data_IF_828393267597
#
_entry.id   IF_828393267597
#
_cell.length_a   1.000
_cell.length_b   1.000
_cell.length_c   1.000
_cell.angle_alpha   90.00
_cell.angle_beta   90.00
_cell.angle_gamma   90.00
#
_symmetry.space_group_name_H-M   'P 1'
#
loop_
_entity.id
_entity.type
_entity.pdbx_description
1 polymer ?
#
# COMPACT_ATOMS: atom_id res chain seq x y z
N UNK A 1 -74.14 40.08 -14.13
CA UNK A 1 -74.64 38.63 -14.16
C UNK A 1 -73.21 37.94 -15.15
N UNK A 2 -71.73 37.60 -14.71
CA UNK A 2 -70.83 37.38 -15.44
C UNK A 2 -69.72 37.78 -14.58
N UNK A 3 -69.91 36.59 -13.49
CA UNK A 3 -68.59 36.13 -12.65
C UNK A 3 -68.65 34.84 -12.36
N UNK A 4 -69.90 33.64 -12.39
CA UNK A 4 -70.24 32.60 -12.14
C UNK A 4 -69.74 31.12 -12.80
N UNK A 5 -69.05 31.03 -14.20
CA UNK A 5 -68.86 30.32 -15.11
C UNK A 5 -67.52 30.08 -15.49
N UNK A 6 -66.49 30.71 -14.32
CA UNK A 6 -65.50 30.30 -14.91
C UNK A 6 -64.64 29.50 -13.82
N UNK A 7 -65.09 29.05 -12.77
CA UNK A 7 -64.74 28.16 -11.74
C UNK A 7 -65.08 26.71 -12.13
N UNK A 8 -65.87 26.38 -12.90
CA UNK A 8 -66.31 24.89 -13.38
C UNK A 8 -65.30 24.23 -14.66
N UNK A 9 -64.77 25.02 -14.69
CA UNK A 9 -63.79 24.38 -16.16
C UNK A 9 -62.36 24.16 -15.61
N UNK A 10 -61.73 25.12 -14.21
CA UNK A 10 -60.30 25.04 -13.84
C UNK A 10 -60.18 23.62 -12.73
N UNK A 11 -61.38 22.83 -12.32
CA UNK A 11 -61.15 21.79 -11.72
C UNK A 11 -61.01 20.56 -12.41
N UNK A 12 -61.58 20.66 -13.78
CA UNK A 12 -61.35 19.08 -14.76
C UNK A 12 -59.79 19.05 -15.17
N UNK A 13 -59.24 19.69 -14.91
CA UNK A 13 -57.37 19.42 -15.77
C UNK A 13 -56.89 19.01 -14.39
N UNK A 14 -56.76 19.33 -13.10
CA UNK A 14 -56.21 19.08 -11.96
C UNK A 14 -56.29 17.44 -11.32
N UNK A 15 -57.45 16.87 -11.57
CA UNK A 15 -57.67 15.02 -11.64
C UNK A 15 -56.85 14.17 -12.38
N UNK A 16 -56.99 14.79 -13.41
CA UNK A 16 -56.16 13.90 -15.06
C UNK A 16 -54.58 13.99 -14.78
N UNK A 17 -54.15 14.95 -14.35
CA UNK A 17 -52.86 14.99 -14.90
C UNK A 17 -51.94 14.19 -13.48
N UNK A 18 -52.82 13.87 -12.43
CA UNK A 18 -52.46 13.11 -11.27
C UNK A 18 -52.53 11.49 -11.47
N UNK A 19 -53.59 10.72 -12.40
CA UNK A 19 -53.82 9.30 -12.82
C UNK A 19 -52.96 9.04 -13.71
N UNK A 20 -51.92 9.66 -14.72
CA UNK A 20 -50.81 9.06 -15.50
C UNK A 20 -48.99 9.55 -15.27
N UNK A 21 -48.93 9.59 -13.82
CA UNK A 21 -48.15 9.63 -13.20
C UNK A 21 -47.59 8.18 -12.00
N UNK A 22 -48.41 7.31 -12.13
CA UNK A 22 -48.42 6.24 -11.34
C UNK A 22 -47.41 4.91 -12.41
N UNK A 23 -47.26 4.78 -13.74
CA UNK A 23 -47.02 3.21 -13.68
C UNK A 23 -45.49 3.65 -14.60
N UNK A 24 -44.55 4.76 -14.17
CA UNK A 24 -43.55 4.03 -14.50
C UNK A 24 -42.73 3.37 -13.34
N UNK A 25 -42.75 1.82 -13.99
CA UNK A 25 -42.14 0.96 -12.95
C UNK A 25 -40.47 1.80 -13.20
N UNK A 26 -39.94 1.89 -11.85
CA UNK A 26 -38.62 1.45 -12.59
C UNK A 26 -38.29 0.40 -12.71
N UNK A 27 -37.65 0.11 -13.83
CA UNK A 27 -36.99 -1.24 -14.65
C UNK A 27 -36.16 -1.00 -13.42
N UNK A 28 -35.90 -1.71 -12.52
CA UNK A 28 -34.42 -2.33 -11.78
C UNK A 28 -33.89 -2.78 -12.37
N UNK A 29 -33.22 -1.66 -13.31
CA UNK A 29 -31.78 -2.22 -14.33
C UNK A 29 -31.09 -2.55 -12.72
N UNK A 30 -30.95 -3.65 -12.94
CA UNK A 30 -29.96 -4.26 -12.01
C UNK A 30 -28.82 -4.13 -12.64
N UNK A 31 -27.83 -3.31 -12.71
CA UNK A 31 -26.77 -3.08 -12.79
C UNK A 31 -26.58 -3.92 -11.66
N UNK A 32 -25.66 -5.27 -11.77
CA UNK A 32 -24.85 -5.47 -10.96
C UNK A 32 -23.17 -4.95 -11.17
N UNK A 33 -23.07 -3.68 -9.96
CA UNK A 33 -21.96 -3.09 -10.18
C UNK A 33 -21.10 -4.70 -9.47
N UNK A 34 -20.41 -4.80 -10.68
CA UNK A 34 -19.39 -5.80 -11.08
C UNK A 34 -18.26 -5.57 -11.91
N UNK A 35 -18.53 -4.40 -12.62
CA UNK A 35 -17.44 -3.49 -13.24
C UNK A 35 -17.18 -1.75 -12.58
N UNK A 36 -17.12 -2.00 -11.59
CA UNK A 36 -15.75 -0.90 -11.05
C UNK A 36 -14.47 -1.26 -10.40
N UNK A 37 -13.42 -1.86 -10.99
CA UNK A 37 -12.40 -2.36 -10.38
C UNK A 37 -11.60 -2.41 -11.21
N UNK A 38 -10.78 -1.30 -11.80
CA UNK A 38 -9.82 -1.06 -12.55
C UNK A 38 -8.77 0.25 -12.21
N UNK A 39 -7.58 -0.18 -11.70
CA UNK A 39 -6.99 1.18 -11.04
C UNK A 39 -5.67 1.09 -10.67
N UNK A 40 -4.95 1.34 -10.83
CA UNK A 40 -4.28 1.10 -12.75
C UNK A 40 -4.94 -0.89 -13.17
N UNK A 41 -4.00 -1.66 -12.22
CA UNK A 41 -4.76 -2.99 -11.96
C UNK A 41 -5.66 -3.76 -11.02
N UNK A 42 -6.34 -4.37 -11.12
CA UNK A 42 -6.92 -5.40 -10.11
C UNK A 42 -6.02 -6.40 -9.41
N UNK A 43 -6.69 -7.34 -8.10
CA UNK A 43 -6.13 -7.91 -7.70
C UNK A 43 -6.02 -9.64 -8.31
N UNK A 44 -7.03 -9.59 -10.02
CA UNK A 44 -6.22 -10.90 -10.33
C UNK A 44 -5.57 -10.89 -11.76
N UNK A 45 -5.29 -9.70 -11.96
CA UNK A 45 -4.37 -9.12 -12.99
C UNK A 45 -2.91 -10.09 -12.80
N UNK A 46 -2.19 -10.32 -14.58
CA UNK A 46 -1.12 -11.47 -14.47
C UNK A 46 -0.11 -10.91 -13.56
N UNK A 47 0.16 -9.01 -13.81
CA UNK A 47 1.12 -8.51 -13.22
C UNK A 47 0.85 -8.94 -11.78
N UNK A 48 0.11 -8.77 -11.23
CA UNK A 48 -0.26 -8.53 -9.64
C UNK A 48 -0.02 -10.10 -8.94
N UNK A 49 -0.68 -11.38 -9.60
CA UNK A 49 -0.41 -12.33 -9.61
C UNK A 49 0.63 -13.24 -9.62
N UNK A 50 1.60 -12.49 -10.42
CA UNK A 50 3.17 -13.11 -10.67
C UNK A 50 3.94 -12.41 -9.15
N UNK A 51 3.53 -11.20 -8.44
CA UNK A 51 4.22 -10.38 -7.82
C UNK A 51 3.92 -11.19 -6.23
N UNK A 52 2.67 -11.67 -6.27
CA UNK A 52 2.28 -12.38 -5.48
C UNK A 52 2.82 -13.27 -5.34
N UNK A 53 2.71 -14.37 -6.09
CA UNK A 53 3.62 -16.07 -6.26
C UNK A 53 5.23 -15.50 -6.17
N UNK A 54 5.97 -14.82 -6.01
CA UNK A 54 6.83 -14.09 -6.11
C UNK A 54 7.16 -13.64 -4.50
N UNK A 55 6.42 -13.22 -3.75
CA UNK A 55 6.51 -12.53 -2.34
C UNK A 55 6.10 -14.51 -1.36
N UNK A 56 5.66 -15.01 -1.90
CA UNK A 56 5.33 -16.24 -1.10
C UNK A 56 6.67 -17.10 -1.26
N UNK A 57 7.54 -16.71 -2.12
CA UNK A 57 8.34 -17.41 -2.14
C UNK A 57 9.46 -16.78 -0.93
N UNK A 58 9.15 -15.50 -0.93
CA UNK A 58 10.24 -15.44 0.47
C UNK A 58 9.82 -15.16 1.97
N UNK A 59 8.64 -15.91 2.10
CA UNK A 59 8.06 -16.33 3.22
C UNK A 59 8.87 -17.36 3.96
N UNK A 60 9.47 -17.27 4.94
CA UNK A 60 10.36 -18.31 5.78
C UNK A 60 9.55 -18.76 6.47
N UNK A 61 10.06 -20.37 7.57
CA UNK A 61 9.54 -21.08 8.35
C UNK A 61 8.72 -21.00 9.56
N UNK A 62 9.04 -19.84 9.73
CA UNK A 62 8.40 -19.08 11.07
C UNK A 62 7.39 -18.02 11.02
N UNK A 63 6.94 -17.92 9.53
CA UNK A 63 6.10 -16.94 9.04
C UNK A 63 6.26 -15.44 8.66
N UNK A 64 7.64 -15.45 9.05
CA UNK A 64 8.36 -14.20 8.50
C UNK A 64 8.75 -13.89 7.15
N UNK A 65 8.86 -13.13 6.87
CA UNK A 65 9.60 -12.53 5.36
C UNK A 65 10.84 -12.13 5.45
N UNK A 66 12.21 -12.01 4.12
CA UNK A 66 12.97 -11.04 4.58
C UNK A 66 13.43 -11.75 2.73
N UNK A 67 14.51 -10.88 2.49
CA UNK A 67 15.13 -11.10 0.73
C UNK A 67 15.84 -12.94 0.82
N UNK A 68 15.78 -13.64 -0.64
CA UNK A 68 16.03 -14.68 -0.86
C UNK A 68 17.62 -15.25 -0.08
N UNK A 69 17.14 -15.91 0.95
CA UNK A 69 18.33 -16.99 1.88
C UNK A 69 18.93 -15.77 3.25
N UNK A 70 17.70 -14.64 3.13
CA UNK A 70 18.34 -14.08 4.90
C UNK A 70 17.26 -14.14 5.47
N UNK A 71 17.39 -14.27 7.28
CA UNK A 71 16.69 -14.33 7.94
C UNK A 71 15.49 -13.49 8.13
N UNK A 72 14.33 -14.03 8.45
CA UNK A 72 13.02 -13.10 8.55
C UNK A 72 13.10 -11.83 9.58
N UNK A 73 12.97 -10.79 8.63
CA UNK A 73 13.10 -9.47 9.74
C UNK A 73 11.46 -8.92 9.92
N UNK A 74 11.23 -7.73 10.70
CA UNK A 74 10.00 -6.93 11.29
C UNK A 74 9.55 -6.36 10.12
N UNK A 75 10.84 -5.46 9.74
CA UNK A 75 10.64 -4.50 8.48
C UNK A 75 9.48 -5.04 6.96
N UNK A 76 10.67 -6.21 6.58
CA UNK A 76 10.22 -6.93 5.89
C UNK A 76 8.84 -7.55 5.52
N UNK A 77 8.29 -8.01 6.97
CA UNK A 77 7.17 -8.71 7.76
C UNK A 77 6.14 -7.86 7.23
N UNK A 78 6.12 -6.65 8.24
CA UNK A 78 4.78 -5.52 7.97
C UNK A 78 4.70 -5.33 6.77
N UNK A 79 5.67 -4.88 5.96
CA UNK A 79 5.69 -4.53 4.52
C UNK A 79 4.68 -5.51 3.69
N UNK A 80 5.05 -6.91 3.46
CA UNK A 80 4.45 -8.00 3.15
C UNK A 80 2.80 -7.95 3.41
N UNK A 81 2.80 -7.56 4.86
CA UNK A 81 1.01 -7.73 5.63
C UNK A 81 0.92 -6.50 4.98
N UNK A 82 0.99 -5.51 4.35
CA UNK A 82 0.41 -3.82 3.68
C UNK A 82 0.12 -4.64 1.95
N UNK A 83 1.07 -4.97 2.00
CA UNK A 83 0.64 -5.42 -0.05
C UNK A 83 -0.20 -6.50 0.25
N UNK A 84 -0.78 -8.12 1.49
CA UNK A 84 -1.28 -8.73 1.23
C UNK A 84 -2.82 -8.15 1.44
N UNK A 85 -2.73 -7.13 2.32
CA UNK A 85 -4.36 -6.71 2.77
C UNK A 85 -4.53 -5.53 1.23
N UNK A 86 -3.42 -5.25 0.53
CA UNK A 86 -3.42 -4.42 -0.61
C UNK A 86 -4.54 -5.19 -1.88
N UNK A 87 -4.53 -6.71 -2.03
CA UNK A 87 -4.87 -7.22 -2.81
C UNK A 87 -5.86 -7.96 -2.42
N UNK A 88 -6.19 -7.67 -1.05
CA UNK A 88 -7.96 -8.27 -0.47
C UNK A 88 -7.11 -9.74 -0.06
N UNK A 89 -6.83 -10.14 0.13
CA UNK A 89 -5.93 -11.20 0.68
C UNK A 89 -5.97 -10.95 2.22
N UNK A 90 -6.16 -11.99 3.48
CA UNK A 90 -6.15 -11.76 4.40
C UNK A 90 -4.46 -12.57 5.02
N UNK A 91 -3.64 -11.84 5.79
CA UNK A 91 -2.29 -11.98 5.81
C UNK A 91 -1.93 -13.11 6.92
N UNK A 92 -3.15 -13.61 7.89
CA UNK A 92 -3.80 -14.86 8.33
C UNK A 92 -3.56 -16.03 7.83
N UNK A 93 -3.70 -16.37 6.55
CA UNK A 93 -3.84 -17.03 5.50
C UNK A 93 -2.71 -17.49 4.81
N UNK A 94 -1.60 -16.51 4.96
CA UNK A 94 -0.55 -16.48 4.49
C UNK A 94 0.39 -17.59 5.47
N UNK A 95 0.74 -19.22 5.45
CA UNK A 95 1.41 -19.76 5.96
C UNK A 95 2.52 -20.63 5.01
N UNK A 96 3.16 -20.94 6.14
CA UNK A 96 4.54 -21.98 5.99
C UNK A 96 5.17 -22.43 6.99
N UNK A 97 4.87 -23.41 6.61
CA UNK A 97 5.04 -24.61 7.82
C UNK A 97 4.21 -24.30 8.91
N UNK A 98 2.88 -23.43 8.55
CA UNK A 98 1.65 -24.04 9.72
C UNK A 98 1.86 -22.08 10.68
N UNK A 99 2.86 -21.56 10.50
CA UNK A 99 3.09 -19.71 11.29
C UNK A 99 2.70 -19.07 9.74
N UNK A 100 2.20 -17.91 10.35
CA UNK A 100 1.45 -16.57 9.03
C UNK A 100 2.74 -15.30 9.77
N UNK A 101 2.53 -14.67 8.76
CA UNK A 101 3.07 -13.36 8.99
C UNK A 101 2.87 -12.75 10.66
N UNK A 102 2.00 -12.85 11.04
CA UNK A 102 1.02 -12.18 11.97
C UNK A 102 1.56 -12.73 13.55
N UNK A 103 1.63 -14.19 12.96
CA UNK A 103 2.77 -14.92 14.17
C UNK A 103 3.66 -14.63 14.58
N UNK A 104 4.51 -14.57 13.04
CA UNK A 104 5.97 -13.92 13.47
C UNK A 104 5.75 -12.42 14.01
N UNK A 105 5.37 -11.56 13.77
CA UNK A 105 4.99 -10.43 14.39
C UNK A 105 4.92 -10.74 16.05
N UNK A 106 3.69 -11.57 16.35
CA UNK A 106 3.03 -11.64 17.91
C UNK A 106 4.95 -12.57 18.73
N UNK A 107 5.53 -13.29 17.96
CA UNK A 107 6.86 -13.90 18.29
C UNK A 107 7.85 -13.09 18.68
N UNK A 108 7.87 -12.01 17.99
CA UNK A 108 9.05 -11.00 17.49
C UNK A 108 8.52 -9.69 18.00
N UNK A 109 7.01 -9.67 18.89
CA UNK A 109 6.72 -8.25 19.38
C UNK A 109 7.72 -7.54 20.35
N UNK A 110 8.79 -8.21 20.71
CA UNK A 110 9.72 -7.40 22.17
C UNK A 110 11.02 -6.58 21.24
N UNK A 111 10.92 -7.18 19.95
CA UNK A 111 12.06 -6.56 19.10
C UNK A 111 12.02 -4.87 18.60
N UNK A 112 10.39 -5.13 18.64
CA UNK A 112 10.03 -3.27 18.31
C UNK A 112 10.99 -2.19 19.07
N UNK A 113 11.62 -1.66 18.92
CA UNK A 113 12.71 -0.94 19.74
C UNK A 113 12.54 1.10 19.30
N UNK A 114 12.45 1.13 17.73
CA UNK A 114 12.95 2.88 17.29
C UNK A 114 11.02 3.37 16.74
N UNK A 115 11.08 4.29 17.15
CA UNK A 115 9.81 5.15 16.68
C UNK A 115 9.25 4.51 15.11
N UNK A 116 9.65 4.69 13.94
CA UNK A 116 9.61 3.45 12.86
C UNK A 116 9.17 2.34 12.98
N UNK A 117 9.73 1.41 14.05
CA UNK A 117 9.13 -0.18 13.96
C UNK A 117 7.84 -0.07 14.90
N UNK A 118 7.26 0.78 15.39
CA UNK A 118 6.37 0.81 16.43
C UNK A 118 5.18 1.47 15.53
N UNK A 119 5.31 2.58 14.76
CA UNK A 119 4.76 3.25 13.70
C UNK A 119 4.31 2.13 12.93
N UNK A 120 5.16 1.09 12.39
CA UNK A 120 5.05 0.21 11.16
C UNK A 120 4.13 -0.92 11.35
N UNK A 121 4.92 -1.17 13.12
CA UNK A 121 3.68 -2.21 14.24
C UNK A 121 2.56 -1.61 13.96
N UNK A 122 2.29 -0.66 14.09
CA UNK A 122 0.73 -0.15 14.49
C UNK A 122 -0.28 -0.73 13.09
N UNK A 123 0.58 0.18 11.97
CA UNK A 123 0.08 0.14 10.35
C UNK A 123 -0.35 -1.13 9.89
N UNK A 124 0.67 -2.25 9.98
CA UNK A 124 0.76 -4.19 9.69
C UNK A 124 -0.32 -4.66 10.60
N UNK A 125 -0.33 -4.35 12.15
CA UNK A 125 -1.87 -4.92 12.74
C UNK A 125 -2.87 -4.18 13.01
N UNK A 126 -3.03 -2.79 12.09
CA UNK A 126 -4.40 -2.45 11.41
C UNK A 126 -5.15 -3.20 10.56
N UNK A 127 -4.25 -3.13 9.43
CA UNK A 127 -4.15 -3.53 8.26
C UNK A 127 -4.64 -5.12 8.27
N UNK A 128 -3.81 -5.91 9.31
CA UNK A 128 -4.18 -7.47 9.49
C UNK A 128 -5.80 -7.58 10.13
N UNK A 129 -5.96 -6.56 11.12
CA UNK A 129 -7.34 -6.58 11.76
C UNK A 129 -7.36 -6.85 12.97
N UNK A 130 -5.93 -6.92 13.82
CA UNK A 130 -5.69 -7.06 15.15
C UNK A 130 -5.44 -6.02 15.66
N UNK A 131 -5.65 -5.76 16.93
CA UNK A 131 -5.83 -4.96 17.89
C UNK A 131 -4.29 -4.15 18.19
N UNK A 132 -3.97 -3.18 17.87
CA UNK A 132 -2.23 -2.38 18.14
C UNK A 132 -2.47 -1.87 19.57
N UNK A 133 -3.25 -1.82 20.40
CA UNK A 133 -3.29 -1.63 21.85
C UNK A 133 -3.22 -2.79 22.82
N UNK A 134 -3.74 -3.92 22.16
CA UNK A 134 -3.48 -4.91 23.08
C UNK A 134 -2.80 -6.45 22.56
N UNK A 135 -1.24 -6.33 21.59
CA UNK A 135 -1.07 -7.17 21.07
C UNK A 135 0.32 -8.16 21.56
N UNK A 136 0.18 -8.79 21.55
CA UNK A 136 1.03 -9.55 22.53
C UNK A 136 2.03 -9.14 23.59
N UNK A 137 0.39 -8.63 24.52
CA UNK A 137 0.77 -8.03 25.98
C UNK A 137 1.01 -6.69 25.33
N UNK A 138 1.52 -5.80 24.48
CA UNK A 138 2.00 -4.42 24.60
C UNK A 138 0.71 -3.66 24.06
N UNK A 139 0.75 -2.67 24.09
CA UNK A 139 0.45 -1.29 23.65
C UNK A 139 0.96 -0.44 22.73
N UNK A 140 1.09 -0.67 22.01
CA UNK A 140 2.29 -0.11 20.80
C UNK A 140 2.01 1.32 20.33
N UNK A 141 0.76 1.52 20.45
CA UNK A 141 0.11 3.06 20.19
C UNK A 141 0.46 3.91 21.59
N UNK A 142 0.54 3.25 22.74
CA UNK A 142 0.63 3.90 24.13
C UNK A 142 2.27 4.27 23.97
N UNK A 143 2.96 3.13 23.77
CA UNK A 143 4.57 3.05 23.58
C UNK A 143 4.69 4.10 22.72
N UNK A 144 4.60 3.94 21.73
CA UNK A 144 4.63 5.25 20.33
C UNK A 144 4.47 6.68 21.11
N UNK A 145 3.30 7.18 21.79
CA UNK A 145 3.31 8.14 21.71
C UNK A 145 3.46 8.86 23.03
N UNK A 146 4.28 7.71 23.77
CA UNK A 146 4.94 8.47 25.71
C UNK A 146 6.33 8.00 25.15
N UNK A 147 7.07 7.46 24.50
CA UNK A 147 8.33 7.24 24.23
C UNK A 147 8.89 8.14 23.00
N UNK A 148 8.29 8.47 22.38
CA UNK A 148 8.18 9.62 20.62
C UNK A 148 7.62 10.50 20.12
N UNK A 149 6.38 10.73 20.97
CA UNK A 149 5.78 12.03 20.37
C UNK A 149 5.89 13.13 21.35
N UNK A 150 6.61 14.32 21.26
CA UNK A 150 6.91 15.55 21.57
C UNK A 150 5.45 16.36 21.69
N UNK A 151 5.48 17.22 22.90
CA UNK A 151 4.64 18.11 23.32
C UNK A 151 4.20 18.96 21.86
N UNK A 152 4.86 19.42 20.70
CA UNK A 152 4.86 20.21 19.42
C UNK A 152 4.49 19.43 18.38
N UNK A 153 4.46 18.10 18.85
CA UNK A 153 3.72 17.14 17.75
C UNK A 153 4.82 16.51 16.99
N UNK A 154 5.85 16.81 16.92
CA UNK A 154 6.97 15.79 16.79
C UNK A 154 7.02 14.53 17.10
N UNK A 155 7.37 13.41 16.03
CA UNK A 155 7.57 12.20 16.42
C UNK A 155 9.24 12.25 16.63
N UNK A 156 10.32 12.07 17.36
CA UNK A 156 11.71 11.92 17.67
C UNK A 156 11.94 13.04 17.02
N UNK A 157 13.26 12.85 16.07
CA UNK A 157 13.93 13.71 15.39
C UNK A 157 14.25 14.46 13.84
N UNK A 158 12.63 13.63 13.21
CA UNK A 158 12.83 13.79 11.56
C UNK A 158 11.53 14.16 11.21
N UNK A 159 11.47 14.44 10.30
CA UNK A 159 10.41 14.51 9.24
C UNK A 159 9.51 13.74 9.01
N UNK A 160 10.45 12.49 8.34
CA UNK A 160 10.13 11.20 8.07
C UNK A 160 9.13 10.79 9.55
N UNK A 161 9.40 10.58 10.06
CA UNK A 161 9.29 9.55 11.74
C UNK A 161 7.93 10.30 12.32
N UNK A 162 7.89 12.12 11.67
CA UNK A 162 6.01 12.25 12.01
C UNK A 162 5.29 11.67 11.21
N UNK A 163 5.89 11.58 9.91
CA UNK A 163 5.25 11.67 8.86
C UNK A 163 4.29 10.03 8.96
N UNK A 164 5.15 9.25 9.85
CA UNK A 164 5.14 7.58 9.87
C UNK A 164 3.87 7.70 11.70
N UNK A 165 4.43 8.77 12.44
CA UNK A 165 3.69 8.45 13.39
C UNK A 165 1.98 9.15 13.06
N UNK A 166 1.86 10.28 12.20
CA UNK A 166 0.41 10.69 11.87
C UNK A 166 -0.03 9.52 10.95
N UNK A 167 0.50 8.60 10.28
CA UNK A 167 0.10 7.43 9.49
C UNK A 167 -0.95 6.51 10.25
N UNK A 168 0.09 6.20 11.19
CA UNK A 168 -0.18 5.37 12.65
C UNK A 168 -1.15 5.32 13.45
N UNK A 169 -0.81 7.12 13.77
CA UNK A 169 -2.04 7.39 14.77
C UNK A 169 -3.25 7.64 14.24
N UNK A 170 -3.52 7.83 13.43
CA UNK A 170 -4.25 8.46 12.46
C UNK A 170 -5.03 6.95 11.65
N UNK A 171 -4.36 6.29 11.75
CA UNK A 171 -4.81 4.73 11.49
C UNK A 171 -5.78 4.07 12.97
N UNK A 172 -5.23 4.50 13.87
CA UNK A 172 -5.77 4.05 15.48
C UNK A 172 -7.02 4.64 15.93
N UNK A 173 -7.44 6.08 15.33
CA UNK A 173 -8.41 6.79 15.68
C UNK A 173 -7.71 7.96 16.42
N UNK A 174 -6.44 8.25 16.81
CA UNK A 174 -6.29 8.97 18.10
C UNK A 174 -5.92 10.48 17.08
N UNK A 175 -6.31 11.47 17.89
CA UNK A 175 -6.25 13.16 17.33
C UNK A 175 -4.58 13.09 17.01
N UNK A 176 -4.22 13.53 15.77
CA UNK A 176 -2.81 14.09 15.24
C UNK A 176 -3.05 15.56 14.86
N UNK A 177 -3.55 16.39 15.09
CA UNK A 177 -3.94 17.63 15.25
C UNK A 177 -2.75 18.45 14.88
N UNK A 178 -2.04 18.17 16.23
CA UNK A 178 -0.31 19.03 16.30
C UNK A 178 0.69 18.71 15.70
N UNK A 179 0.20 17.24 15.41
CA UNK A 179 1.50 16.56 14.29
C UNK A 179 1.09 16.82 12.80
N UNK A 180 0.10 16.93 12.64
CA UNK A 180 -0.29 17.92 10.83
C UNK A 180 0.31 19.43 10.93
N UNK A 181 0.23 20.10 12.11
CA UNK A 181 -0.11 21.38 12.27
C UNK A 181 1.63 21.21 11.86
N UNK A 182 2.36 20.64 12.88
CA UNK A 182 3.82 20.71 12.72
C UNK A 182 4.59 20.08 11.52
N UNK A 183 4.32 19.05 11.22
CA UNK A 183 4.56 18.41 9.67
C UNK A 183 4.55 19.98 8.44
N UNK A 184 3.46 20.72 8.49
CA UNK A 184 2.85 21.84 7.51
C UNK A 184 4.18 22.65 8.11
N UNK A 185 4.69 23.15 8.81
CA UNK A 185 5.80 23.92 9.22
C UNK A 185 6.76 23.74 8.47
N UNK A 186 6.95 21.85 8.13
CA UNK A 186 8.19 21.52 7.88
C UNK A 186 8.27 21.30 6.04
N UNK A 187 7.08 22.41 5.56
CA UNK A 187 7.46 22.31 3.95
C UNK A 187 8.70 23.34 3.90
N UNK A 188 9.07 22.88 2.43
CA UNK A 188 10.64 23.85 2.25
C UNK A 188 9.66 25.24 1.02
N UNK A 189 10.08 25.86 0.68
CA UNK A 189 9.89 26.97 -0.29
C UNK A 189 9.67 26.94 -1.43
N UNK A 190 10.07 25.41 -1.99
CA UNK A 190 9.49 24.65 -3.05
C UNK A 190 8.36 23.38 -3.48
N UNK A 191 7.58 24.08 -1.96
CA UNK A 191 6.32 23.02 -1.91
C UNK A 191 6.97 21.42 -1.45
N UNK A 192 7.83 21.12 -1.86
CA UNK A 192 8.43 19.16 -1.03
C UNK A 192 8.34 19.64 0.35
N UNK A 193 8.49 18.34 1.06
CA UNK A 193 8.98 17.97 2.60
C UNK A 193 10.29 16.68 2.15
N UNK A 194 11.33 17.20 3.46
CA UNK A 194 12.93 16.56 3.11
C UNK A 194 12.55 15.68 4.62
N UNK A 195 13.59 14.47 4.21
CA UNK A 195 13.82 13.09 5.62
C UNK A 195 14.20 14.40 6.76
N UNK A 196 14.82 14.89 6.89
CA UNK A 196 15.09 15.60 8.35
C UNK A 196 14.87 17.23 7.85
N UNK A 197 14.19 17.67 9.07
CA UNK A 197 14.19 18.99 9.46
C UNK A 197 15.22 20.39 8.48
N UNK A 198 14.85 20.98 7.68
CA UNK A 198 15.75 21.84 6.96
C UNK A 198 16.70 21.56 6.33
N UNK A 199 16.86 20.33 5.49
CA UNK A 199 16.97 19.86 4.49
C UNK A 199 16.69 20.09 2.97
N UNK A 200 17.01 19.57 2.00
CA UNK A 200 16.45 19.76 1.07
C UNK A 200 15.59 18.71 0.17
N UNK A 201 14.14 18.97 -0.25
CA UNK A 201 12.73 18.25 -0.80
C UNK A 201 13.47 17.19 -1.43
N UNK A 202 12.75 15.86 -1.09
CA UNK A 202 13.01 14.71 -2.09
C UNK A 202 11.27 14.24 -2.17
N UNK A 203 11.34 13.25 -3.26
CA UNK A 203 10.31 12.79 -3.60
C UNK A 203 9.33 12.07 -3.09
N UNK A 204 10.33 11.02 -2.34
CA UNK A 204 9.61 10.10 -1.27
C UNK A 204 8.82 10.60 -0.55
N UNK A 205 9.68 11.41 0.69
CA UNK A 205 9.47 11.91 1.41
C UNK A 205 7.81 13.12 1.56
N UNK A 206 8.16 13.73 0.29
CA UNK A 206 6.94 14.21 -0.08
C UNK A 206 5.77 14.22 -0.50
N UNK A 207 5.94 12.76 -1.29
CA UNK A 207 4.65 11.85 -1.50
C UNK A 207 3.93 11.65 -0.26
N UNK A 208 4.97 10.65 0.70
CA UNK A 208 5.01 10.42 2.55
C UNK A 208 4.03 11.26 3.05
N UNK A 209 4.25 12.83 2.78
CA UNK A 209 4.20 13.84 3.61
C UNK A 209 2.47 13.86 3.28
N UNK A 210 2.06 13.86 2.10
CA UNK A 210 0.72 14.21 1.26
C UNK A 210 -0.06 12.82 1.42
N UNK A 211 0.30 11.90 1.68
CA UNK A 211 -0.39 10.16 2.23
C UNK A 211 -0.97 11.17 3.42
N UNK A 212 0.28 11.14 4.71
CA UNK A 212 0.04 11.52 6.18
C UNK A 212 -1.01 12.55 5.83
N UNK A 213 -0.97 13.64 5.38
CA UNK A 213 -1.61 14.85 5.45
C UNK A 213 -3.11 14.80 5.22
N UNK A 214 -2.98 13.73 3.58
CA UNK A 214 -4.70 13.24 3.76
C UNK A 214 -5.50 12.35 4.64
N UNK A 215 -4.44 11.45 5.12
CA UNK A 215 -5.02 10.55 6.37
C UNK A 215 -5.48 10.81 7.14
N UNK A 216 -4.85 12.42 7.51
CA UNK A 216 -5.21 12.86 8.72
C UNK A 216 -6.68 13.92 8.15
N UNK A 217 -7.20 13.86 6.80
CA UNK A 217 -8.08 14.52 7.34
C UNK A 217 -7.98 16.28 6.34
N UNK A 218 -6.73 16.50 6.14
CA UNK A 218 -6.71 17.61 5.56
C UNK A 218 -6.81 17.40 4.20
N UNK A 219 -7.74 18.52 3.79
CA UNK A 219 -8.10 18.56 2.20
C UNK A 219 -7.47 18.68 0.86
N UNK A 220 -7.31 17.94 0.07
CA UNK A 220 -6.90 17.85 -1.04
C UNK A 220 -6.41 19.04 -1.88
N UNK A 221 -7.43 20.10 -1.37
CA UNK A 221 -7.41 21.60 -1.80
C UNK A 221 -6.86 22.81 -1.09
N UNK A 222 -6.09 21.98 0.13
CA UNK A 222 -5.25 22.65 1.31
C UNK A 222 -4.00 22.96 0.15
N UNK A 223 -3.47 24.31 0.42
CA UNK A 223 -2.25 24.90 0.05
C UNK A 223 -0.98 23.79 0.24
N UNK A 224 -1.05 23.46 1.14
CA UNK A 224 0.37 22.05 1.58
C UNK A 224 -0.02 20.96 0.46
N UNK A 225 -0.89 20.51 0.76
CA UNK A 225 -1.12 19.20 -0.58
C UNK A 225 -1.04 19.59 -2.10
N UNK A 226 -1.73 20.86 -2.39
CA UNK A 226 -0.89 21.41 -3.59
C UNK A 226 0.52 21.57 -4.26
N UNK A 227 0.85 22.26 -3.11
CA UNK A 227 2.16 23.11 -3.27
C UNK A 227 3.28 21.73 -3.56
N UNK A 228 2.98 20.52 -2.76
CA UNK A 228 3.44 19.49 -2.82
C UNK A 228 3.38 18.51 -3.63
N UNK A 229 2.24 18.34 -4.43
CA UNK A 229 1.79 17.80 -5.93
C UNK A 229 2.34 18.48 -7.22
N UNK A 230 2.45 19.97 -7.25
CA UNK A 230 3.42 20.90 -7.89
C UNK A 230 4.93 20.35 -7.77
N UNK A 231 5.57 20.40 -6.65
CA UNK A 231 6.98 19.58 -6.47
C UNK A 231 6.91 18.58 -6.96
N UNK A 232 6.17 17.23 -7.08
CA UNK A 232 6.10 15.97 -6.97
C UNK A 232 6.05 16.06 -8.78
N UNK A 233 5.49 16.98 -9.35
CA UNK A 233 5.62 16.86 -11.04
C UNK A 233 7.18 17.06 -11.31
N UNK A 234 7.93 18.10 -10.82
CA UNK A 234 9.23 18.61 -11.34
C UNK A 234 10.24 17.57 -11.15
N UNK A 235 9.95 15.95 -10.78
CA UNK A 235 10.69 14.96 -10.21
C UNK A 235 10.58 13.73 -11.34
N UNK A 236 9.28 14.14 -12.19
CA UNK A 236 9.22 13.01 -13.67
C UNK A 236 10.42 13.27 -14.60
N UNK A 237 10.98 12.27 -14.46
CA UNK A 237 11.92 11.99 -15.44
C UNK A 237 11.25 11.29 -16.94
N UNK A 238 12.49 11.65 -18.04
CA UNK A 238 11.76 11.32 -19.30
C UNK A 238 11.30 10.02 -20.11
N UNK A 239 11.39 8.74 -18.96
CA UNK A 239 11.06 7.73 -19.15
C UNK A 239 9.71 7.83 -18.29
N UNK A 240 8.79 8.63 -17.64
CA UNK A 240 7.68 8.73 -17.43
C UNK A 240 7.58 8.64 -15.84
N UNK A 241 8.63 7.86 -15.25
CA UNK A 241 8.82 7.27 -13.78
C UNK A 241 9.59 8.47 -13.06
N UNK A 242 9.82 8.50 -11.85
CA UNK A 242 9.80 9.43 -10.87
C UNK A 242 11.33 9.03 -10.10
N UNK A 243 12.37 10.07 -10.37
CA UNK A 243 13.56 9.90 -9.75
C UNK A 243 13.26 10.14 -8.16
N UNK A 244 14.41 9.51 -7.32
CA UNK A 244 14.43 9.84 -6.24
C UNK A 244 14.70 11.24 -5.31
N UNK A 245 15.86 11.80 -5.96
CA UNK A 245 16.03 12.67 -5.32
C UNK A 245 17.67 13.43 -6.49
N UNK A 246 17.47 14.56 -7.01
CA UNK A 246 18.27 15.42 -8.12
C UNK A 246 17.67 15.04 -9.22
N UNK A 247 19.04 14.58 -10.02
CA UNK A 247 18.99 13.97 -11.43
C UNK A 247 19.37 12.54 -11.22
N UNK A 248 18.79 11.63 -9.97
CA UNK A 248 18.94 10.34 -10.27
C UNK A 248 17.82 9.54 -11.18
N UNK A 249 17.85 8.32 -11.57
CA UNK A 249 17.08 7.02 -12.13
C UNK A 249 15.71 7.35 -11.57
N UNK A 250 14.88 7.14 -12.46
CA UNK A 250 13.54 6.60 -12.13
C UNK A 250 13.88 5.32 -11.18
N UNK A 251 12.68 4.91 -10.53
CA UNK A 251 12.77 3.71 -9.72
C UNK A 251 11.69 3.48 -9.00
N UNK A 252 11.18 2.31 -8.80
CA UNK A 252 9.92 1.43 -8.46
C UNK A 252 9.57 2.10 -6.90
N UNK A 253 10.63 2.47 -6.00
CA UNK A 253 10.34 2.93 -4.72
C UNK A 253 9.53 4.44 -4.95
N UNK A 254 10.49 4.81 -5.46
CA UNK A 254 9.89 6.37 -6.11
C UNK A 254 8.37 6.49 -6.89
N UNK A 255 8.66 5.80 -7.61
CA UNK A 255 7.27 5.39 -8.41
C UNK A 255 6.39 5.27 -7.59
N UNK A 256 6.45 4.00 -6.98
CA UNK A 256 4.89 3.61 -5.61
C UNK A 256 4.54 4.67 -4.94
N UNK A 257 5.51 5.62 -4.50
CA UNK A 257 5.08 6.31 -3.31
C UNK A 257 4.58 7.29 -3.80
N UNK A 258 5.29 8.17 -5.03
CA UNK A 258 4.11 9.18 -6.00
C UNK A 258 2.91 8.66 -6.59
N UNK A 259 2.60 7.27 -6.91
CA UNK A 259 1.47 7.09 -7.76
C UNK A 259 0.17 7.29 -6.58
N UNK A 260 0.78 6.88 -5.02
CA UNK A 260 0.35 6.22 -3.96
C UNK A 260 -0.62 8.06 -3.56
N UNK A 261 0.26 8.97 -3.19
CA UNK A 261 0.50 9.99 -3.27
C UNK A 261 -0.64 10.67 -4.40
N UNK A 262 -0.57 10.79 -5.36
CA UNK A 262 -1.63 10.68 -6.65
C UNK A 262 -3.09 10.55 -6.43
N UNK A 263 -3.06 8.98 -5.79
CA UNK A 263 -4.49 8.29 -5.37
C UNK A 263 -5.22 8.87 -4.93
N UNK A 264 -3.89 9.02 -3.68
CA UNK A 264 -4.57 9.88 -1.90
C UNK A 264 -5.34 10.76 -2.46
N UNK A 265 -4.77 11.74 -3.05
CA UNK A 265 -5.94 13.47 -3.39
C UNK A 265 -6.80 12.89 -4.26
N UNK A 266 -7.26 11.80 -5.01
CA UNK A 266 -8.50 11.70 -5.41
C UNK A 266 -8.73 12.51 -6.33
N UNK A 267 -7.78 13.58 -6.65
CA UNK A 267 -8.37 14.34 -7.64
C UNK A 267 -7.77 14.25 -8.99
N UNK A 268 -7.14 13.28 -9.14
CA UNK A 268 -5.57 13.20 -10.11
C UNK A 268 -5.53 11.74 -10.21
N UNK A 269 -5.14 11.27 -11.58
CA UNK A 269 -5.12 9.61 -11.86
C UNK A 269 -3.71 9.95 -12.65
N UNK A 270 -2.95 8.73 -12.10
CA UNK A 270 -1.13 8.88 -12.40
C UNK A 270 -1.11 8.52 -13.95
N UNK A 271 -2.20 8.08 -14.82
CA UNK A 271 -1.99 7.70 -15.97
C UNK A 271 -2.71 9.02 -17.12
N UNK A 272 -3.38 9.70 -16.03
CA UNK A 272 -3.65 11.01 -16.90
C UNK A 272 -2.14 11.68 -17.79
N UNK A 273 -2.93 12.85 -18.65
CA UNK A 273 -1.81 13.39 -19.73
C UNK A 273 -0.75 14.57 -18.25
N UNK A 274 -1.24 14.85 -17.67
CA UNK A 274 -0.91 15.94 -16.43
C UNK A 274 0.60 14.73 -15.96
N UNK A 275 0.88 13.76 -15.93
CA UNK A 275 1.47 13.12 -15.45
C UNK A 275 1.96 11.86 -16.49
N UNK A 276 1.95 12.54 -17.33
CA UNK A 276 2.43 11.36 -18.83
C UNK A 276 3.81 12.43 -19.72
N UNK A 277 4.79 11.59 -19.38
CA UNK A 277 6.11 12.51 -20.21
C UNK A 277 6.56 11.92 -21.38
N UNK A 278 6.63 12.18 -22.62
CA UNK A 278 6.67 11.71 -23.76
C UNK A 278 6.24 10.45 -24.06
N UNK A 279 4.65 10.19 -23.62
CA UNK A 279 4.04 9.08 -24.02
C UNK A 279 3.99 8.22 -22.66
N UNK A 280 4.97 8.46 -21.77
CA UNK A 280 4.92 7.38 -20.64
C UNK A 280 4.36 7.75 -19.45
N UNK A 281 3.72 7.05 -18.65
CA UNK A 281 3.48 7.57 -17.23
C UNK A 281 3.79 6.84 -15.85
N UNK A 282 4.01 7.29 -14.71
CA UNK A 282 4.45 6.44 -13.96
C UNK A 282 4.31 5.14 -13.32
N UNK A 283 2.86 4.75 -13.51
CA UNK A 283 2.38 3.21 -14.02
C UNK A 283 3.12 2.44 -14.92
N UNK A 284 3.42 3.24 -16.49
CA UNK A 284 4.01 2.20 -17.51
C UNK A 284 5.52 2.37 -17.16
N UNK A 285 6.17 3.06 -16.42
CA UNK A 285 7.61 2.90 -16.10
C UNK A 285 7.75 1.72 -14.76
N UNK A 286 6.73 1.79 -13.61
CA UNK A 286 6.97 0.86 -12.03
C UNK A 286 6.57 -0.49 -13.15
N UNK A 287 5.57 -0.22 -14.06
CA UNK A 287 5.33 -2.13 -15.10
C UNK A 287 6.73 -2.23 -15.29
N UNK A 288 7.11 -1.43 -16.28
CA UNK A 288 8.39 -1.96 -17.05
C UNK A 288 9.50 -2.52 -16.02
N UNK A 289 9.99 -2.36 -14.87
CA UNK A 289 10.44 -2.55 -13.69
C UNK A 289 9.76 -4.21 -13.84
N UNK A 290 9.29 -4.54 -13.42
CA UNK A 290 8.73 -6.41 -13.21
C UNK A 290 9.35 -7.45 -14.01
N UNK A 291 10.10 -8.08 -13.27
CA UNK A 291 10.76 -8.78 -13.72
C UNK A 291 9.71 -10.43 -14.12
N UNK A 292 10.24 -11.48 -15.72
CA UNK A 292 9.49 -12.55 -15.51
C UNK A 292 8.96 -13.60 -14.45
N UNK A 293 9.58 -13.49 -13.31
CA UNK A 293 9.62 -14.56 -12.58
C UNK A 293 8.74 -13.35 -11.04
N UNK A 294 8.35 -12.40 -11.01
CA UNK A 294 7.52 -11.31 -10.55
C UNK A 294 7.87 -10.44 -10.10
N UNK A 295 9.23 -10.44 -9.78
CA UNK A 295 9.50 -9.39 -8.64
C UNK A 295 9.71 -8.30 -9.24
N UNK A 296 10.05 -7.15 -9.08
CA UNK A 296 10.30 -5.75 -8.93
C UNK A 296 11.89 -5.36 -9.06
N UNK A 297 12.88 -4.88 -10.32
CA UNK A 297 14.08 -3.91 -10.06
C UNK A 297 13.53 -2.75 -9.21
N UNK A 298 14.88 -2.52 -8.60
CA UNK A 298 15.05 -1.12 -7.87
C UNK A 298 15.26 0.16 -9.40
N UNK A 299 15.51 0.05 -10.18
CA UNK A 299 15.81 0.76 -11.78
C UNK A 299 16.00 -0.53 -12.78
N UNK A 300 15.97 0.42 -13.98
CA UNK A 300 15.97 -0.88 -15.36
C UNK A 300 17.02 -1.57 -15.27
N UNK A 301 18.11 -1.61 -14.53
CA UNK A 301 19.57 -1.63 -14.72
C UNK A 301 20.16 -2.11 -13.34
N UNK A 302 19.23 -1.83 -11.81
CA UNK A 302 19.67 -2.41 -11.08
C UNK A 302 18.48 -2.95 -10.24
N UNK A 303 18.90 -4.65 -9.79
CA UNK A 303 18.01 -5.01 -8.80
C UNK A 303 18.57 -4.73 -7.54
N UNK A 304 17.88 -4.40 -6.29
CA UNK A 304 17.88 -4.21 -5.30
C UNK A 304 16.90 -4.32 -4.12
N UNK A 305 16.97 -5.13 -3.26
CA UNK A 305 15.55 -5.26 -2.31
C UNK A 305 14.65 -5.33 -3.62
N UNK A 306 14.30 -6.63 -4.06
CA UNK A 306 13.49 -6.81 -5.15
C UNK A 306 12.11 -7.03 -3.78
N UNK A 307 12.45 -7.91 -2.97
CA UNK A 307 11.29 -8.21 -1.84
C UNK A 307 10.07 -6.88 -1.78
N UNK A 308 11.18 -5.31 -1.21
CA UNK A 308 10.50 -4.10 -0.94
C UNK A 308 9.99 -3.48 -2.10
N UNK A 309 10.78 -3.75 -3.59
CA UNK A 309 10.32 -3.21 -4.74
C UNK A 309 8.99 -3.49 -5.09
N UNK A 310 8.70 -5.16 -4.91
CA UNK A 310 7.81 -5.57 -5.17
C UNK A 310 6.59 -5.65 -4.28
N UNK A 311 6.53 -5.18 -2.88
CA UNK A 311 5.11 -4.50 -2.29
C UNK A 311 4.74 -3.33 -2.57
N UNK A 312 5.62 -2.71 -2.45
CA UNK A 312 5.67 -1.13 -3.23
C UNK A 312 4.78 -0.97 -4.65
N UNK A 313 5.21 -1.64 -5.19
CA UNK A 313 4.68 -1.75 -6.69
C UNK A 313 3.10 -2.63 -6.69
N UNK A 314 2.74 -3.72 -5.79
CA UNK A 314 1.56 -3.85 -5.63
C UNK A 314 0.95 -2.73 -5.02
N UNK A 315 1.20 -2.21 -3.84
CA UNK A 315 0.32 -1.51 -3.54
C UNK A 315 -0.04 0.05 -4.21
N UNK A 316 0.59 0.04 -4.88
CA UNK A 316 0.91 1.63 -6.03
C UNK A 316 -0.05 0.88 -7.61
N UNK A 317 0.25 -0.19 -7.58
CA UNK A 317 -0.29 -0.33 -8.93
C UNK A 317 -2.05 -1.14 -8.47
N UNK A 318 -2.43 -1.44 -7.36
CA UNK A 318 -4.07 -1.78 -7.02
C UNK A 318 -4.20 -0.43 -6.54
N UNK A 319 -3.77 0.65 -6.54
CA UNK A 319 -4.05 2.43 -6.00
C UNK A 319 -4.34 2.55 -4.65
N UNK A 320 -4.25 1.47 -3.60
CA UNK A 320 -4.06 1.86 -2.56
C UNK A 320 -3.02 2.44 -1.72
N UNK A 321 -3.24 4.18 -1.44
CA UNK A 321 -2.07 4.80 -0.65
C UNK A 321 -2.22 4.18 0.78
N UNK A 322 -1.36 4.92 1.64
CA UNK A 322 -1.16 4.48 3.09
C UNK A 322 -2.44 5.52 3.58
N UNK A 323 -2.91 5.59 4.84
CA UNK A 323 -2.74 3.68 5.76
C UNK A 323 -3.45 2.95 4.73
N UNK A 324 -2.81 1.40 4.51
CA UNK A 324 -3.96 0.21 3.83
C UNK A 324 -4.77 -0.19 4.79
N UNK A 325 -6.03 -0.37 5.06
CA UNK A 325 -7.31 -0.61 5.86
C UNK A 325 -7.53 -2.18 5.19
N UNK A 326 -8.11 -3.21 5.80
CA UNK A 326 -8.69 -4.28 5.62
C UNK A 326 -10.33 -3.43 4.30
N UNK A 327 -10.60 -4.37 3.42
CA UNK A 327 -11.67 -4.36 2.62
C UNK A 327 -12.65 -4.79 3.30
N UNK A 328 -13.78 -4.24 3.38
CA UNK A 328 -15.27 -4.40 4.09
C UNK A 328 -15.43 -5.79 3.63
N UNK A 329 -15.39 -6.49 4.43
CA UNK A 329 -15.59 -8.06 3.75
C UNK A 329 -17.43 -7.84 3.70
N UNK A 330 -17.44 -7.80 2.30
CA UNK A 330 -19.19 -7.80 1.90
C UNK A 330 -19.52 -9.44 3.09
N UNK A 331 -20.28 -9.04 3.93
CA UNK A 331 -20.53 -9.99 4.92
C UNK A 331 -21.66 -10.65 3.66
N UNK A 332 -22.17 -12.40 2.88
CA UNK A 332 -22.96 -12.90 2.82
C UNK A 332 -23.93 -12.64 3.09
N UNK A 333 -24.84 -12.09 2.16
CA UNK A 333 -26.53 -11.58 2.57
C UNK A 333 -26.51 -12.81 3.63
N UNK A 334 -27.49 -12.39 4.82
CA UNK A 334 -27.67 -13.45 5.63
C UNK A 334 -28.89 -14.65 4.94
N UNK A 335 -28.44 -15.89 4.53
CA UNK A 335 -29.24 -16.89 3.88
C UNK A 335 -30.78 -16.80 4.33
N UNK A 336 -30.95 -15.91 3.81
CA UNK A 336 -32.74 -16.39 4.00
C UNK A 336 -33.11 -17.94 3.49
N UNK A 337 -33.38 -18.78 4.76
CA UNK A 337 -33.32 -19.94 4.53
C UNK A 337 -35.09 -19.82 3.74
N UNK A 338 -35.12 -20.55 2.52
CA UNK A 338 -37.09 -20.46 2.21
C UNK A 338 -37.33 -21.40 3.28
N UNK A 339 -38.51 -20.98 3.75
CA UNK A 339 -39.46 -21.66 4.77
C UNK A 339 -39.57 -22.72 3.43
N UNK A 340 -39.82 -24.15 4.43
CA UNK A 340 -39.84 -24.89 3.22
C UNK A 340 -41.81 -25.27 2.73
N UNK A 341 -41.64 -25.02 1.68
CA UNK A 341 -42.71 -25.28 0.62
C UNK A 341 -43.08 -26.67 1.07
N UNK A 342 -44.20 -27.11 1.49
CA UNK A 342 -44.74 -28.72 1.53
C UNK A 342 -44.87 -28.97 0.23
N UNK A 343 -44.30 -29.57 -0.36
CA UNK A 343 -44.89 -30.49 -1.36
C UNK A 343 -44.95 -31.52 -1.23
N UNK A 344 -46.29 -32.51 -1.65
CA UNK A 344 -46.82 -33.89 -1.31
C UNK A 344 -45.92 -34.69 -2.07
N UNK A 345 -45.51 -35.89 -0.91
CA UNK A 345 -44.57 -36.89 -1.53
C UNK A 345 -45.51 -38.34 -2.54
N UNK A 346 -44.85 -38.28 -3.16
CA UNK A 346 -45.10 -39.40 -4.49
C UNK A 346 -44.12 -40.38 -3.81
N UNK A 347 -44.41 -41.52 -3.42
CA UNK A 347 -43.77 -42.64 -3.44
C UNK A 347 -43.00 -43.52 -4.59
N UNK A 348 -42.01 -43.74 -4.49
CA UNK A 348 -41.39 -44.66 -5.43
C UNK A 348 -40.54 -45.91 -4.44
N UNK A 349 -40.84 -46.71 -5.20
CA UNK A 349 -40.33 -48.06 -4.36
C UNK A 349 -38.90 -48.88 -5.05
N UNK A 350 -38.10 -49.39 -4.42
CA UNK A 350 -36.67 -48.99 -5.16
C UNK A 350 -35.80 -50.43 -5.98
N UNK A 351 -35.35 -50.17 -6.46
CA UNK A 351 -34.12 -51.41 -7.30
C UNK A 351 -32.84 -50.93 -7.18
N UNK A 352 -31.73 -51.49 -7.44
CA UNK A 352 -30.78 -52.37 -6.29
C UNK A 352 -28.99 -51.96 -6.51
N UNK A 353 -28.55 -52.44 -5.69
CA UNK A 353 -27.54 -51.79 -5.13
C UNK A 353 -26.39 -52.41 -6.31
N UNK A 354 -25.24 -51.50 -6.59
CA UNK A 354 -24.15 -52.21 -7.47
C UNK A 354 -22.52 -51.69 -6.55
N UNK A 355 -22.02 -52.95 -6.47
CA UNK A 355 -20.77 -52.89 -5.38
C UNK A 355 -19.74 -52.16 -5.99
N UNK A 356 -18.99 -51.66 -5.10
CA UNK A 356 -17.11 -51.27 -5.34
C UNK A 356 -16.37 -52.49 -5.19
N UNK A 357 -15.21 -52.25 -6.13
CA UNK A 357 -13.78 -53.03 -5.67
C UNK A 357 -12.81 -52.12 -5.77
N UNK A 358 -12.15 -51.98 -4.04
CA UNK A 358 -10.93 -51.52 -3.53
C UNK A 358 -9.38 -51.94 -4.24
N UNK A 359 -8.78 -51.16 -4.25
CA UNK A 359 -7.16 -51.28 -5.31
C UNK A 359 -6.24 -52.00 -4.84
N UNK A 360 -5.75 -52.57 -5.81
CA UNK A 360 -4.20 -53.39 -5.93
C UNK A 360 -3.08 -52.47 -5.71
N UNK A 361 -2.15 -53.20 -4.89
CA UNK A 361 -0.68 -52.15 -4.35
C UNK A 361 0.47 -53.01 -4.76
N UNK A 362 1.30 -52.29 -4.96
CA UNK A 362 3.09 -53.17 -4.86
C UNK A 362 3.62 -52.78 -6.00
N UNK A 363 4.82 -52.47 -6.15
CA UNK A 363 6.19 -51.95 -4.95
C UNK A 363 7.30 -50.92 -5.06
N UNK A 364 7.60 -49.98 -4.49
CA UNK A 364 8.77 -49.55 -4.37
C UNK A 364 10.26 -49.58 -5.38
N UNK A 365 10.94 -48.49 -5.86
CA UNK A 365 12.43 -48.86 -6.15
C UNK A 365 13.17 -47.88 -5.56
N UNK A 366 14.32 -47.88 -5.15
CA UNK A 366 15.04 -46.71 -4.19
C UNK A 366 16.13 -45.66 -4.64
N UNK A 367 16.45 -45.08 -3.79
CA UNK A 367 17.39 -43.98 -4.65
C UNK A 367 18.87 -44.09 -5.14
N UNK A 368 18.66 -43.11 -5.62
CA UNK A 368 20.52 -42.88 -6.13
C UNK A 368 20.90 -41.28 -5.31
N UNK A 369 21.56 -40.87 -4.73
CA UNK A 369 22.65 -39.66 -4.49
C UNK A 369 23.76 -39.54 -5.39
N UNK A 370 23.61 -37.99 -5.91
CA UNK A 370 24.60 -37.33 -5.84
C UNK A 370 25.17 -35.49 -5.28
N UNK A 371 25.69 -36.01 -4.57
CA UNK A 371 27.08 -34.86 -4.37
C UNK A 371 26.96 -33.30 -5.00
N UNK A 372 27.33 -32.02 -3.94
CA UNK A 372 27.35 -31.15 -3.31
C UNK A 372 29.10 -30.45 -3.80
N UNK A 373 29.64 -29.85 -4.21
CA UNK A 373 30.85 -28.93 -4.23
C UNK A 373 30.62 -27.34 -4.08
N UNK A 374 31.49 -26.38 -3.62
CA UNK A 374 32.01 -26.18 -2.53
C UNK A 374 31.19 -25.15 -1.95
N UNK A 375 31.50 -24.80 -0.77
CA UNK A 375 31.53 -23.22 0.20
C UNK A 375 32.92 -22.79 0.03
N UNK A 376 32.42 -21.33 -0.02
CA UNK A 376 33.25 -20.13 -0.09
C UNK A 376 32.85 -19.55 1.72
N UNK A 377 33.71 -19.55 2.34
CA UNK A 377 33.59 -18.74 3.44
C UNK A 377 33.93 -16.98 3.07
N UNK A 378 32.57 -16.19 3.48
CA UNK A 378 33.01 -15.27 3.74
C UNK A 378 32.22 -14.31 5.11
N UNK A 379 32.97 -13.19 5.77
CA UNK A 379 32.57 -13.34 6.95
C UNK A 379 31.45 -12.14 7.58
N UNK A 380 30.70 -12.91 8.26
CA UNK A 380 29.51 -12.43 8.94
C UNK A 380 29.93 -11.41 9.90
N UNK A 381 29.03 -10.10 8.85
CA UNK A 381 28.56 -8.79 9.79
C UNK A 381 27.69 -8.88 10.22
N UNK A 382 26.35 -8.77 10.91
CA UNK A 382 25.50 -8.45 10.83
C UNK A 382 24.60 -6.89 11.27
N UNK A 383 23.78 -6.55 10.53
CA UNK A 383 23.29 -5.21 10.58
C UNK A 383 23.45 -4.12 9.32
N UNK A 384 22.79 -4.69 8.27
CA UNK A 384 22.66 -3.72 6.87
C UNK A 384 21.19 -3.07 6.86
N UNK A 385 20.99 -1.82 7.57
CA UNK A 385 19.60 -0.85 7.54
C UNK A 385 20.46 0.32 7.26
N UNK A 386 22.29 0.65 7.30
CA UNK A 386 22.68 2.12 7.15
C UNK A 386 23.27 2.36 5.86
N UNK A 387 24.16 1.48 5.12
CA UNK A 387 25.11 1.85 4.62
C UNK A 387 24.95 2.68 3.24
N UNK A 388 23.25 2.55 2.46
CA UNK A 388 23.33 3.19 1.21
C UNK A 388 23.08 4.13 1.51
N UNK A 389 22.74 4.89 2.46
CA UNK A 389 22.38 6.59 2.43
C UNK A 389 24.32 6.90 3.11
N UNK A 390 24.96 6.47 3.80
CA UNK A 390 26.12 6.72 4.05
C UNK A 390 26.85 7.31 2.88
N UNK A 391 27.12 5.98 1.73
CA UNK A 391 27.76 6.16 0.67
C UNK A 391 27.69 7.61 -0.13
N UNK A 392 26.28 8.05 0.36
CA UNK A 392 26.11 9.51 -1.01
C UNK A 392 26.64 10.37 0.33
N UNK A 393 26.43 10.02 1.02
CA UNK A 393 26.90 11.62 1.83
C UNK A 393 28.18 11.63 1.93
N UNK A 394 29.10 10.68 2.02
CA UNK A 394 30.11 10.65 1.99
C UNK A 394 30.90 11.40 0.61
N UNK A 395 30.09 11.09 -0.87
CA UNK A 395 30.35 10.79 -2.02
C UNK A 395 30.08 13.45 -1.74
N UNK A 396 28.85 13.39 -1.23
CA UNK A 396 28.58 14.60 -1.08
C UNK A 396 29.57 15.39 -0.20
N UNK A 397 29.47 15.22 0.77
CA UNK A 397 30.73 15.65 1.78
C UNK A 397 32.36 15.84 1.09
N UNK A 398 32.96 14.49 0.29
CA UNK A 398 33.77 14.75 0.11
C UNK A 398 33.65 15.95 -1.60
N UNK A 399 32.84 15.95 -2.04
CA UNK A 399 32.89 17.21 -3.32
C UNK A 399 32.79 18.80 -2.58
N UNK A 400 32.08 18.84 -1.57
CA UNK A 400 31.92 20.23 -1.06
C UNK A 400 33.44 20.76 -0.56
N UNK A 401 34.02 19.70 -0.19
CA UNK A 401 35.33 20.19 0.30
C UNK A 401 36.71 20.25 -0.92
N UNK A 402 36.14 19.68 -1.98
CA UNK A 402 37.50 19.63 -3.13
C UNK A 402 36.95 21.09 -3.90
N UNK A 403 35.52 21.58 -3.98
CA UNK A 403 35.74 23.04 -4.46
C UNK A 403 35.15 24.12 -3.34
N UNK A 404 35.24 23.60 -2.44
CA UNK A 404 35.63 24.62 -1.06
C UNK A 404 37.71 25.16 -1.29
N UNK A 405 38.51 24.23 -1.53
CA UNK A 405 39.99 24.47 -1.62
C UNK A 405 39.90 25.04 -2.92
N UNK A 406 39.31 25.02 -4.00
CA UNK A 406 40.03 25.60 -5.23
C UNK A 406 39.26 26.76 -5.29
N UNK A 407 39.57 27.70 -4.63
CA UNK A 407 39.50 29.05 -4.88
C UNK A 407 40.89 29.52 -5.40
N UNK A 408 40.97 30.10 -7.08
CA UNK A 408 42.14 30.43 -7.60
C UNK A 408 42.17 31.43 -7.06
N UNK A 409 44.02 31.77 -6.20
CA UNK A 409 44.63 32.38 -6.27
C UNK A 409 44.68 33.25 -7.13
N UNK A 410 44.16 34.79 -6.96
CA UNK A 410 44.20 35.58 -8.28
C UNK A 410 45.72 36.32 -8.17
N UNK A 411 46.44 36.66 -9.29
CA UNK A 411 47.74 36.92 -9.74
C UNK A 411 47.32 37.97 -10.12
N UNK A 412 48.33 38.99 -9.48
CA UNK A 412 48.89 40.69 -9.66
C UNK A 412 48.13 41.52 -9.54
N UNK A 413 48.56 43.19 -9.23
CA UNK A 413 49.56 43.52 -8.84
C UNK A 413 49.60 44.44 -8.27
#
# INVERSE_FOLDING_TARGET
MRKREKMKVLLSFGLLLCLMLSLSTPLSASITNQDQQQYPLNQNDAEIQKALGYLRTLQNNDGGFSNPGEESALSNTQWTILAIVATGEDPHNWKKNGHSPIDYLRANANKVTGSTDYERMILALIAAGENPRDFAGRDFVKELKENYLKENGQFSDFTYTTIWGILALSSAGDDVSKSVEWLKTQQNEDGGFAWVTGERSDYDDTAAAIEALIAAGESPDSKAIRDAIEYLKTGQNTDGGFRYFGSSPSNAASDAWCIQAIVACGQEDPQDKEWTVNGNNPVDHLLSLQQPDGYFNYTSYIKSNPGYMTVCAIMALLGKPHPIKPQPQVQPEPTVTPTPTVTPTITSTPAPASTSPQPTSTPTATALTTETPPESTDTKVAGFDFLSCIIGLLTVAFTVLIVAKVKPHDKSK
#
